data_IF_849622987847
#
_entry.id   IF_849622987847
#
_cell.length_a   1.000
_cell.length_b   1.000
_cell.length_c   1.000
_cell.angle_alpha   90.00
_cell.angle_beta   90.00
_cell.angle_gamma   90.00
#
_symmetry.space_group_name_H-M   'P 1'
#
loop_
_entity.id
_entity.type
_entity.pdbx_description
1 polymer ?
#
# COMPACT_ATOMS: atom_id res chain seq x y z
N UNK A 1 7.86 35.74 -50.85
CA UNK A 1 8.05 34.28 -50.43
C UNK A 1 8.06 34.25 -48.81
N UNK A 2 7.17 34.12 -48.66
CA UNK A 2 6.59 34.41 -46.81
C UNK A 2 5.85 33.21 -46.09
N UNK A 3 6.87 31.67 -46.47
CA UNK A 3 6.67 30.47 -45.45
C UNK A 3 7.11 29.44 -44.91
N UNK A 4 8.57 30.67 -44.08
CA UNK A 4 9.09 29.40 -43.44
C UNK A 4 9.85 30.05 -42.27
N UNK A 5 8.78 30.90 -41.52
CA UNK A 5 9.31 31.03 -39.78
C UNK A 5 8.16 30.04 -38.68
N UNK A 6 6.87 29.45 -39.54
CA UNK A 6 6.32 29.00 -38.43
C UNK A 6 6.69 27.67 -38.61
N UNK A 7 7.57 26.64 -39.07
CA UNK A 7 7.46 25.07 -39.29
C UNK A 7 8.82 25.31 -38.13
N UNK A 8 9.54 26.28 -37.32
CA UNK A 8 10.87 26.39 -36.80
C UNK A 8 10.63 25.83 -35.19
N UNK A 9 9.44 26.52 -35.09
CA UNK A 9 9.15 26.44 -33.38
C UNK A 9 8.45 24.94 -33.00
N UNK A 10 7.80 24.03 -33.73
CA UNK A 10 6.78 23.43 -33.47
C UNK A 10 8.00 21.95 -32.70
N UNK A 11 8.81 21.79 -34.34
CA UNK A 11 9.89 20.83 -33.50
C UNK A 11 10.95 20.46 -32.90
N UNK A 12 10.94 21.96 -32.20
CA UNK A 12 12.66 21.88 -31.32
C UNK A 12 12.08 21.48 -29.95
N UNK A 13 10.79 21.64 -29.38
CA UNK A 13 10.07 20.88 -28.23
C UNK A 13 10.21 19.27 -28.11
N UNK A 14 10.16 18.78 -28.95
CA UNK A 14 9.86 17.57 -28.86
C UNK A 14 11.49 16.35 -28.93
N UNK A 15 12.79 17.08 -28.77
CA UNK A 15 13.60 16.29 -29.03
C UNK A 15 15.55 16.28 -28.07
N UNK A 16 14.75 16.95 -27.10
CA UNK A 16 15.61 16.64 -25.96
C UNK A 16 15.03 16.58 -24.13
N UNK A 17 14.50 14.94 -24.10
CA UNK A 17 14.77 14.33 -23.23
C UNK A 17 16.20 13.81 -22.32
N UNK A 18 16.40 14.38 -21.74
CA UNK A 18 18.02 14.04 -20.96
C UNK A 18 18.03 12.60 -20.34
N UNK A 19 17.92 11.70 -21.41
CA UNK A 19 18.22 10.65 -21.40
C UNK A 19 19.43 10.13 -20.48
N UNK A 20 19.44 10.38 -19.47
CA UNK A 20 20.57 10.43 -18.30
C UNK A 20 20.61 10.59 -17.18
N UNK A 21 21.54 10.37 -15.95
CA UNK A 21 21.00 10.46 -14.65
C UNK A 21 19.86 11.62 -14.05
N UNK A 22 19.88 12.96 -14.55
CA UNK A 22 19.27 14.28 -14.88
C UNK A 22 16.97 13.91 -14.93
N UNK A 23 17.57 13.47 -15.41
CA UNK A 23 16.06 12.68 -16.10
C UNK A 23 15.18 12.12 -15.34
N UNK A 24 16.09 10.82 -14.74
CA UNK A 24 15.56 9.92 -13.65
C UNK A 24 15.09 11.03 -12.66
N UNK A 25 16.28 11.74 -12.46
CA UNK A 25 16.14 12.51 -11.14
C UNK A 25 14.92 13.10 -10.77
N UNK A 26 14.37 13.90 -12.20
CA UNK A 26 13.53 14.66 -12.28
C UNK A 26 11.78 13.85 -12.47
N UNK A 27 11.70 12.50 -12.88
CA UNK A 27 10.96 11.69 -12.92
C UNK A 27 10.68 11.45 -11.36
N UNK A 28 11.56 11.16 -10.57
CA UNK A 28 11.40 11.16 -9.25
C UNK A 28 11.10 11.76 -8.34
N UNK A 29 11.65 13.08 -8.67
CA UNK A 29 11.08 14.32 -7.73
C UNK A 29 9.38 14.36 -8.05
N UNK A 30 9.19 14.44 -9.27
CA UNK A 30 7.69 14.41 -9.98
C UNK A 30 6.71 13.23 -9.16
N UNK A 31 6.99 11.93 -8.92
CA UNK A 31 6.70 11.07 -8.23
C UNK A 31 6.35 10.77 -7.05
N UNK A 32 7.27 12.10 -5.96
CA UNK A 32 7.27 12.40 -4.98
C UNK A 32 6.13 13.26 -4.63
N UNK A 33 6.35 14.54 -5.40
CA UNK A 33 5.60 15.39 -5.27
C UNK A 33 4.38 14.89 -5.39
N UNK A 34 3.69 14.10 -6.73
CA UNK A 34 2.21 13.62 -6.81
C UNK A 34 2.03 12.24 -5.68
N UNK A 35 2.77 11.70 -4.39
CA UNK A 35 2.71 10.70 -4.08
C UNK A 35 1.83 11.88 -2.38
N UNK A 36 3.08 12.50 -2.57
CA UNK A 36 2.93 13.93 -1.39
C UNK A 36 1.35 14.41 -1.58
N UNK A 37 0.89 14.61 -2.96
CA UNK A 37 -0.93 15.06 -3.16
C UNK A 37 -1.87 13.71 -2.43
N UNK A 38 -1.74 12.23 -2.96
CA UNK A 38 -2.18 11.13 -2.82
C UNK A 38 -2.29 11.38 -1.25
N UNK A 39 -1.07 11.28 -0.60
CA UNK A 39 -1.11 11.09 0.87
C UNK A 39 -1.73 12.04 1.49
N UNK A 40 -1.86 13.15 1.30
CA UNK A 40 -3.08 13.92 1.87
C UNK A 40 -4.47 13.80 1.80
N UNK A 41 -5.02 12.58 0.53
CA UNK A 41 -6.53 12.34 0.77
C UNK A 41 -6.35 11.05 1.59
N UNK A 42 -5.81 10.83 2.33
CA UNK A 42 -5.88 9.36 2.78
C UNK A 42 -6.36 10.09 4.11
N UNK A 43 -7.84 9.86 4.94
CA UNK A 43 -8.14 9.60 5.98
C UNK A 43 -7.37 9.04 6.67
N UNK A 44 -6.60 9.45 8.03
CA UNK A 44 -6.34 8.72 9.19
C UNK A 44 -7.62 8.39 9.90
N UNK A 45 -7.64 6.90 10.54
CA UNK A 45 -8.46 6.88 11.58
C UNK A 45 -8.34 7.36 12.69
N UNK A 46 -8.95 8.34 13.65
CA UNK A 46 -9.04 8.62 14.80
C UNK A 46 -8.70 8.16 15.82
N UNK A 47 -8.27 7.98 16.98
CA UNK A 47 -7.89 7.25 17.93
C UNK A 47 -8.76 6.58 18.31
N UNK A 48 -10.09 6.66 18.25
CA UNK A 48 -11.06 5.90 19.14
C UNK A 48 -11.55 4.88 18.25
N UNK A 49 -11.46 5.09 16.82
CA UNK A 49 -11.79 4.31 15.58
C UNK A 49 -10.70 2.97 15.77
N UNK A 50 -9.47 3.50 15.50
CA UNK A 50 -8.25 2.67 15.88
C UNK A 50 -8.54 1.61 17.29
N UNK A 51 -8.78 2.02 18.48
CA UNK A 51 -9.42 1.33 19.23
C UNK A 51 -10.06 0.45 19.16
N UNK A 52 -11.45 1.01 18.61
CA UNK A 52 -12.60 -0.01 18.43
C UNK A 52 -12.31 -0.66 17.48
N UNK A 53 -11.25 -1.13 16.30
CA UNK A 53 -11.33 -2.23 15.50
C UNK A 53 -10.40 -2.80 15.89
N UNK A 54 -9.14 -2.74 16.96
CA UNK A 54 -8.15 -3.51 17.95
C UNK A 54 -9.46 -3.97 18.48
N UNK A 55 -10.12 -3.74 19.23
CA UNK A 55 -11.09 -4.48 20.90
C UNK A 55 -11.84 -5.18 19.79
N UNK A 56 -12.22 -5.45 18.46
CA UNK A 56 -12.96 -6.11 17.62
C UNK A 56 -12.33 -7.25 17.35
N UNK A 57 -11.09 -6.94 17.02
CA UNK A 57 -10.26 -8.12 16.21
C UNK A 57 -9.72 -8.93 17.67
N UNK A 58 -9.21 -8.32 18.66
CA UNK A 58 -8.86 -8.98 19.75
C UNK A 58 -10.28 -9.86 20.72
N UNK A 59 -11.31 -9.88 20.34
CA UNK A 59 -12.51 -10.14 20.51
C UNK A 59 -12.38 -11.33 19.64
N UNK A 60 -13.01 -11.66 18.29
CA UNK A 60 -12.54 -12.38 17.47
C UNK A 60 -11.22 -13.26 18.25
N UNK A 61 -10.20 -12.82 17.71
CA UNK A 61 -8.97 -13.81 18.44
C UNK A 61 -9.07 -14.44 19.68
N UNK A 62 -9.69 -14.18 20.95
CA UNK A 62 -10.17 -14.83 21.78
C UNK A 62 -11.24 -15.91 21.84
N UNK A 63 -12.44 -16.01 20.65
CA UNK A 63 -13.32 -16.75 20.57
C UNK A 63 -12.44 -17.89 19.60
N UNK A 64 -11.74 -17.50 19.09
CA UNK A 64 -10.72 -18.81 17.63
C UNK A 64 -9.92 -19.56 18.72
N UNK A 65 -9.22 -18.25 20.11
CA UNK A 65 -8.59 -19.04 20.57
C UNK A 65 -8.86 -20.24 21.64
N UNK A 66 -9.69 -20.11 22.70
CA UNK A 66 -10.54 -21.03 23.15
C UNK A 66 -11.13 -22.07 22.52
N UNK A 67 -12.04 -21.60 20.87
CA UNK A 67 -12.74 -22.54 20.30
C UNK A 67 -11.07 -23.66 19.89
N UNK A 68 -10.28 -22.95 19.30
CA UNK A 68 -9.02 -24.20 18.74
C UNK A 68 -8.37 -25.01 20.68
N UNK A 69 -8.33 -24.11 21.83
CA UNK A 69 -7.65 -24.82 22.69
C UNK A 69 -8.20 -25.97 23.28
N UNK A 70 -10.16 -25.73 22.89
CA UNK A 70 -11.10 -26.91 22.84
C UNK A 70 -10.84 -27.90 22.52
N UNK A 71 -10.87 -27.62 20.95
CA UNK A 71 -10.20 -28.96 20.02
C UNK A 71 -8.58 -29.48 20.49
N UNK A 72 -7.94 -28.71 20.37
CA UNK A 72 -7.08 -29.50 21.09
C UNK A 72 -6.48 -30.29 22.33
N UNK A 73 -7.43 -29.92 23.41
CA UNK A 73 -7.64 -30.27 24.36
C UNK A 73 -8.08 -32.14 24.39
N UNK A 74 -9.61 -31.92 23.36
CA UNK A 74 -10.47 -32.73 23.02
C UNK A 74 -9.52 -34.11 21.75
N UNK A 75 -8.66 -33.56 21.36
CA UNK A 75 -7.68 -34.24 20.38
C UNK A 75 -6.74 -35.03 21.24
N UNK A 76 -6.13 -33.90 22.28
CA UNK A 76 -4.91 -34.79 23.11
C UNK A 76 -5.79 -35.55 23.64
N UNK A 77 -6.75 -35.98 24.34
CA UNK A 77 -7.37 -37.07 24.80
C UNK A 77 -7.89 -38.16 24.16
N UNK A 78 -8.26 -38.10 23.21
CA UNK A 78 -8.55 -38.79 22.30
C UNK A 78 -7.19 -39.51 21.89
N UNK A 79 -5.97 -38.71 21.90
CA UNK A 79 -4.66 -39.56 21.06
C UNK A 79 -4.14 -40.24 22.34
N UNK A 80 -4.08 -39.74 23.54
CA UNK A 80 -4.36 -40.16 24.95
C UNK A 80 -4.82 -41.45 24.91
N UNK A 81 -6.15 -41.67 24.94
CA UNK A 81 -7.09 -42.87 24.47
C UNK A 81 -6.74 -44.39 23.64
N UNK A 82 -5.95 -43.78 22.61
CA UNK A 82 -5.75 -44.57 21.49
C UNK A 82 -4.15 -45.43 21.88
N UNK A 83 -3.38 -44.60 21.96
CA UNK A 83 -1.89 -44.84 22.82
C UNK A 83 -2.23 -45.64 24.16
N UNK A 84 -2.88 -45.76 25.34
CA UNK A 84 -2.98 -46.63 25.97
C UNK A 84 -3.72 -47.72 25.73
#
# INVERSE_FOLDING_TARGET
MARNKGKKAAEKQAAQAPTGLVGKAKELTQFFEESKVEIKKVVWPTRKETITTCVAVLVVSVVIAIYLGIVDLALSKAVEAILS
#
